data_IF_892183477486
#
_entry.id   IF_892183477486
#
_cell.length_a   1.000
_cell.length_b   1.000
_cell.length_c   1.000
_cell.angle_alpha   90.00
_cell.angle_beta   90.00
_cell.angle_gamma   90.00
#
_symmetry.space_group_name_H-M   'P 1'
#
loop_
_entity.id
_entity.type
_entity.pdbx_description
1 polymer ?
#
# COMPACT_ATOMS: atom_id res chain seq x y z
N UNK A 1 -6.81 13.59 4.94
CA UNK A 1 -6.97 11.81 4.32
C UNK A 1 -5.78 11.68 3.54
N UNK A 2 -5.56 10.14 3.84
CA UNK A 2 -4.25 9.94 3.15
C UNK A 2 -4.12 8.72 2.60
N UNK A 3 -3.33 8.41 1.74
CA UNK A 3 -3.54 6.72 1.21
C UNK A 3 -2.60 6.09 1.32
N UNK A 4 -2.41 4.97 1.89
CA UNK A 4 -1.52 4.08 1.81
C UNK A 4 -1.35 3.45 0.04
N UNK A 5 -0.45 3.56 -0.57
CA UNK A 5 -0.04 2.67 -2.22
C UNK A 5 0.64 1.38 -2.28
N UNK A 6 -0.25 0.48 -2.46
CA UNK A 6 0.44 -0.94 -2.47
C UNK A 6 1.52 -0.88 -3.60
N UNK A 7 2.15 -1.64 -3.55
CA UNK A 7 3.19 -2.52 -4.64
C UNK A 7 2.41 -2.56 -6.16
N UNK A 8 1.24 -2.96 -6.28
CA UNK A 8 0.91 -3.36 -7.45
C UNK A 8 0.05 -1.71 -8.14
N UNK A 9 -0.20 -0.25 -7.34
CA UNK A 9 -0.03 0.60 -8.04
C UNK A 9 1.26 0.80 -8.65
N UNK A 10 2.28 1.09 -7.52
CA UNK A 10 3.14 1.10 -8.24
C UNK A 10 4.15 0.85 -9.83
N UNK A 11 3.28 -1.12 -9.71
CA UNK A 11 3.64 -1.25 -10.65
C UNK A 11 3.11 -0.73 -12.47
N UNK A 12 1.77 -0.85 -11.90
CA UNK A 12 1.09 -0.35 -12.97
C UNK A 12 1.41 1.40 -13.98
N UNK A 13 1.80 2.18 -12.97
CA UNK A 13 2.31 3.60 -12.68
C UNK A 13 3.72 3.43 -13.25
N UNK A 14 4.42 2.29 -13.05
CA UNK A 14 5.47 2.18 -13.83
C UNK A 14 5.75 1.50 -15.37
N UNK A 15 4.85 0.78 -15.50
CA UNK A 15 4.23 0.64 -16.97
C UNK A 15 3.56 1.25 -17.63
N UNK A 16 2.47 1.83 -16.92
CA UNK A 16 1.42 2.44 -17.85
C UNK A 16 1.24 3.88 -17.55
N UNK A 17 1.86 4.56 -16.65
CA UNK A 17 1.80 5.69 -15.90
C UNK A 17 0.11 5.62 -14.92
N UNK A 18 -0.19 6.40 -14.36
CA UNK A 18 -0.84 6.61 -13.57
C UNK A 18 -1.47 7.92 -12.81
N UNK A 19 -2.26 8.55 -13.69
CA UNK A 19 -1.91 10.46 -13.17
C UNK A 19 -2.54 10.16 -12.01
N UNK A 20 -3.62 9.64 -11.93
CA UNK A 20 -4.39 9.60 -10.19
C UNK A 20 -3.11 9.65 -9.07
N UNK A 21 -2.46 8.51 -9.22
CA UNK A 21 -1.35 8.63 -8.01
C UNK A 21 -0.30 9.46 -8.16
N UNK A 22 -0.01 10.58 -9.47
CA UNK A 22 0.73 11.86 -9.67
C UNK A 22 0.06 12.42 -9.03
N UNK A 23 -1.02 13.01 -9.41
CA UNK A 23 -1.88 14.01 -8.40
C UNK A 23 -1.76 13.47 -6.81
N UNK A 24 -2.03 12.21 -6.20
CA UNK A 24 -1.68 12.14 -4.88
C UNK A 24 -0.59 12.97 -4.82
N UNK A 25 0.73 12.22 -5.25
CA UNK A 25 2.13 12.51 -4.90
C UNK A 25 2.17 14.42 -4.51
N UNK A 26 1.54 14.84 -5.95
CA UNK A 26 1.52 16.54 -5.54
C UNK A 26 1.18 16.61 -4.89
N UNK A 27 -0.41 16.43 -4.26
CA UNK A 27 -0.87 16.57 -2.98
C UNK A 27 -0.57 16.47 -1.52
N UNK A 28 0.08 15.55 -1.64
CA UNK A 28 1.47 15.02 -0.55
C UNK A 28 0.20 14.16 -0.12
N UNK A 29 -0.81 13.14 -0.52
CA UNK A 29 -1.91 12.29 -0.11
C UNK A 29 -0.70 10.71 -0.01
N UNK A 30 0.07 10.37 -0.56
CA UNK A 30 0.54 9.10 -0.89
C UNK A 30 1.52 8.88 0.29
N UNK A 31 0.83 7.94 1.04
CA UNK A 31 1.52 7.26 1.87
C UNK A 31 2.63 6.09 1.55
N UNK A 32 3.83 5.47 2.34
CA UNK A 32 4.58 4.87 1.51
C UNK A 32 4.84 3.98 3.34
N UNK A 33 5.28 2.49 2.95
CA UNK A 33 5.70 1.55 3.92
C UNK A 33 7.09 1.18 3.57
N UNK A 34 8.01 0.60 4.41
CA UNK A 34 8.83 -0.31 3.75
C UNK A 34 8.71 -1.27 3.14
N UNK A 35 7.79 -2.21 3.34
CA UNK A 35 7.50 -3.46 2.63
C UNK A 35 7.18 -3.47 1.70
N UNK A 36 6.59 -1.77 0.93
CA UNK A 36 6.13 -1.86 -0.46
C UNK A 36 7.71 -1.67 -1.26
N UNK A 37 8.54 -0.56 -0.53
CA UNK A 37 9.55 -0.08 -1.11
C UNK A 37 10.70 -1.66 -1.34
N UNK A 38 10.27 -2.41 -0.53
CA UNK A 38 11.39 -3.81 -0.48
C UNK A 38 10.81 -4.37 -1.66
N UNK A 39 9.44 -4.66 -1.22
CA UNK A 39 8.87 -5.23 -2.92
C UNK A 39 9.34 -4.35 -4.43
N UNK A 40 9.19 -3.51 -4.64
CA UNK A 40 9.59 -2.48 -5.89
C UNK A 40 11.33 -2.93 -5.96
N UNK A 41 12.21 -3.14 -4.74
CA UNK A 41 13.09 -3.45 -4.99
C UNK A 41 13.53 -4.78 -5.34
N UNK A 42 12.77 -5.79 -5.05
CA UNK A 42 12.98 -7.43 -5.70
C UNK A 42 12.60 -7.09 -7.48
N UNK A 43 12.23 -6.12 -7.76
CA UNK A 43 11.38 -6.30 -9.14
C UNK A 43 13.02 -5.10 -10.28
N UNK A 44 12.20 -4.61 -11.15
CA UNK A 44 12.99 -3.93 -12.20
C UNK A 44 12.53 -2.54 -11.83
N UNK A 45 12.40 -1.55 -11.05
CA UNK A 45 11.91 -0.08 -10.95
C UNK A 45 12.63 0.62 -12.24
N UNK A 46 12.07 1.73 -12.09
CA UNK A 46 12.58 2.58 -13.52
C UNK A 46 14.23 2.81 -13.27
N UNK A 47 14.89 2.73 -14.09
CA UNK A 47 16.05 3.61 -14.16
C UNK A 47 16.02 5.09 -14.23
N UNK A 48 16.78 5.63 -13.09
CA UNK A 48 18.22 5.09 -12.26
C UNK A 48 17.03 4.47 -11.09
N UNK A 49 17.18 3.63 -11.02
CA UNK A 49 17.17 2.02 -9.52
C UNK A 49 17.47 3.02 -8.17
N UNK A 50 18.39 3.52 -7.89
CA UNK A 50 18.41 3.83 -6.60
C UNK A 50 17.52 5.05 -6.71
N UNK A 51 17.36 5.96 -7.77
CA UNK A 51 16.81 7.08 -7.45
C UNK A 51 15.27 6.57 -7.23
N UNK A 52 14.86 6.47 -8.24
CA UNK A 52 13.44 5.93 -8.27
C UNK A 52 12.98 5.14 -6.75
N UNK A 53 14.06 3.95 -5.96
CA UNK A 53 13.79 4.03 -4.82
C UNK A 53 14.06 5.11 -3.90
N UNK A 54 14.83 5.72 -3.91
CA UNK A 54 14.73 7.11 -2.70
C UNK A 54 13.41 7.89 -2.73
N UNK A 55 13.27 8.24 -3.93
CA UNK A 55 12.22 8.94 -4.19
C UNK A 55 10.88 8.45 -3.43
N UNK A 56 10.56 7.12 -3.95
CA UNK A 56 9.45 6.65 -3.06
C UNK A 56 9.99 6.67 -1.03
N UNK A 57 10.75 6.59 -0.97
CA UNK A 57 10.98 6.64 0.67
C UNK A 57 10.80 8.11 1.24
N UNK A 58 10.88 9.18 0.15
CA UNK A 58 10.87 10.32 0.73
C UNK A 58 9.60 10.24 0.94
N UNK A 59 8.57 9.71 0.22
CA UNK A 59 6.82 9.73 1.00
C UNK A 59 6.79 9.93 2.30
N UNK A 60 5.25 10.26 2.77
CA UNK A 60 5.13 10.37 4.15
C UNK A 60 5.09 8.52 4.42
N UNK A 61 5.79 8.69 5.55
CA UNK A 61 5.23 6.95 6.28
C UNK A 61 4.20 7.19 6.80
N UNK A 62 3.40 5.30 6.33
CA UNK A 62 2.20 5.45 7.45
C UNK A 62 2.75 4.85 8.80
N UNK A 63 1.52 4.82 9.96
CA UNK A 63 2.09 3.96 11.17
C UNK A 63 2.45 2.60 10.66
N UNK A 64 3.79 1.95 11.25
CA UNK A 64 4.13 0.63 11.40
C UNK A 64 3.36 -0.26 11.68
N UNK A 65 2.88 -1.40 11.97
CA UNK A 65 2.11 -2.37 12.92
C UNK A 65 3.54 -3.59 12.42
N UNK A 66 3.60 -3.80 14.11
CA UNK A 66 4.60 -5.01 14.13
C UNK A 66 4.23 -6.22 13.67
N UNK A 67 5.47 -6.87 13.95
CA UNK A 67 4.99 -8.45 12.71
C UNK A 67 4.03 -9.09 13.98
N UNK A 68 4.43 -9.00 15.65
CA UNK A 68 3.25 -9.12 16.44
C UNK A 68 1.78 -8.89 16.53
N UNK A 69 1.72 -7.82 16.16
CA UNK A 69 0.26 -7.03 15.73
C UNK A 69 -0.48 -7.70 14.80
N UNK A 70 0.20 -7.94 13.51
CA UNK A 70 0.09 -8.50 12.20
C UNK A 70 -0.52 -9.51 12.31
N UNK A 71 0.28 -10.97 13.59
CA UNK A 71 0.10 -12.04 13.65
C UNK A 71 -1.45 -11.96 14.47
N UNK A 72 -1.63 -11.25 15.14
CA UNK A 72 -2.70 -11.08 16.30
C UNK A 72 -3.78 -10.32 15.15
N UNK A 73 -4.12 -9.70 14.58
CA UNK A 73 -4.77 -9.07 13.78
C UNK A 73 -5.43 -10.14 13.10
N UNK A 74 -4.15 -10.92 12.56
CA UNK A 74 -4.93 -12.06 11.70
C UNK A 74 -5.77 -12.97 12.10
N UNK A 75 -5.33 -13.47 13.38
CA UNK A 75 -6.22 -14.86 14.81
C UNK A 75 -7.11 -13.54 15.26
N UNK A 76 -7.28 -12.59 14.93
CA UNK A 76 -8.18 -11.93 15.98
C UNK A 76 -10.13 -12.15 14.90
N UNK A 77 -8.82 -11.62 13.31
CA UNK A 77 -10.58 -11.28 12.49
C UNK A 77 -10.37 -12.43 11.18
N UNK A 78 -9.88 -13.35 11.79
CA UNK A 78 -9.66 -14.87 11.14
C UNK A 78 -9.33 -14.41 9.31
N UNK A 79 -8.32 -13.85 8.82
CA UNK A 79 -8.08 -13.60 7.91
C UNK A 79 -7.29 -14.67 7.02
N UNK A 80 -6.88 -15.65 7.68
CA UNK A 80 -6.17 -16.79 7.50
C UNK A 80 -7.01 -17.70 6.00
N UNK A 81 -6.07 -17.98 5.44
CA UNK A 81 -6.74 -19.07 4.29
C UNK A 81 -7.75 -18.00 3.32
N UNK A 82 -7.09 -16.85 3.33
CA UNK A 82 -8.36 -15.80 2.25
C UNK A 82 -7.01 -15.19 1.04
N UNK A 83 -5.85 -16.01 0.82
CA UNK A 83 -5.07 -15.74 -0.29
C UNK A 83 -4.47 -14.66 -0.21
N UNK A 84 -4.04 -13.78 0.97
CA UNK A 84 -3.60 -12.86 1.27
C UNK A 84 -2.02 -13.41 1.96
N UNK A 85 -1.07 -12.53 1.90
CA UNK A 85 0.07 -13.00 2.46
C UNK A 85 0.66 -12.15 3.10
N UNK A 86 2.10 -12.40 3.99
CA UNK A 86 2.54 -11.13 5.33
C UNK A 86 2.20 -10.07 4.73
N UNK A 87 2.80 -9.05 2.96
CA UNK A 87 3.28 -7.79 2.96
C UNK A 87 1.84 -7.20 2.98
N UNK A 88 0.03 -7.74 2.19
CA UNK A 88 -0.81 -7.42 2.18
C UNK A 88 -1.49 -7.18 3.99
N UNK A 89 -1.35 -8.27 4.39
CA UNK A 89 -1.93 -8.18 5.75
C UNK A 89 -0.90 -6.87 6.70
N UNK A 90 0.67 -7.05 6.40
CA UNK A 90 1.09 -5.56 7.25
C UNK A 90 0.67 -4.25 7.00
N UNK A 91 0.34 -4.22 5.20
CA UNK A 91 -0.24 -3.32 4.75
C UNK A 91 -1.79 -2.45 5.47
N UNK A 92 -2.39 -4.04 5.37
CA UNK A 92 -4.05 -3.39 5.90
C UNK A 92 -3.52 -3.29 7.64
N UNK A 93 -2.90 -4.34 8.34
CA UNK A 93 -2.79 -3.70 9.81
C UNK A 93 -2.41 -1.92 10.14
N UNK A 94 -1.02 -1.98 9.13
CA UNK A 94 -0.69 -0.42 9.15
C UNK A 94 -1.45 0.54 8.54
N UNK A 95 -2.31 0.59 7.76
CA UNK A 95 -3.24 1.48 7.19
C UNK A 95 -4.42 1.78 8.57
N UNK A 96 -4.73 0.24 9.19
CA UNK A 96 -5.80 0.29 10.16
C UNK A 96 -5.27 1.52 11.58
N UNK A 97 -3.95 1.41 11.71
CA UNK A 97 -3.56 2.03 12.44
C UNK A 97 -2.78 3.53 12.39
N UNK A 98 -3.37 4.12 11.39
CA UNK A 98 -3.11 5.20 10.74
C UNK A 98 -3.91 5.93 10.63
N UNK A 99 -4.10 7.18 11.68
CA UNK A 99 -5.34 7.77 11.86
C UNK A 99 -6.39 8.71 9.82
N UNK A 100 -7.22 8.09 9.74
CA UNK A 100 -7.53 8.94 8.38
C UNK A 100 -7.05 8.19 7.14
N UNK A 101 -6.36 7.39 7.12
CA UNK A 101 -5.79 6.61 6.08
C UNK A 101 -6.40 5.65 5.10
N UNK A 102 -6.23 5.44 4.04
CA UNK A 102 -7.18 4.44 3.21
C UNK A 102 -5.91 3.39 2.55
N UNK A 103 -6.36 2.25 2.03
CA UNK A 103 -5.43 1.58 1.26
C UNK A 103 -5.48 1.22 -0.47
N UNK A 104 -5.11 1.53 -1.23
CA UNK A 104 -5.27 1.34 -2.35
C UNK A 104 -4.76 0.23 -2.91
N UNK A 105 -5.20 -0.27 -3.62
CA UNK A 105 -4.49 -1.34 -3.91
C UNK A 105 -5.17 -2.46 -5.40
N UNK A 106 -4.48 -2.80 -6.46
CA UNK A 106 -4.99 -3.05 -7.63
C UNK A 106 -5.17 -4.54 -7.53
N UNK A 107 -4.86 -5.67 -6.07
CA UNK A 107 -5.25 -6.79 -6.15
C UNK A 107 -6.55 -7.01 -5.25
N UNK A 108 -7.43 -7.90 -6.16
CA UNK A 108 -8.65 -7.68 -5.68
C UNK A 108 -9.16 -7.75 -4.59
N UNK A 109 -8.52 -9.28 -3.67
CA UNK A 109 -8.48 -10.14 -2.41
C UNK A 109 -8.46 -9.03 -1.64
N UNK A 110 -7.10 -8.14 -1.50
CA UNK A 110 -7.06 -7.20 -0.46
C UNK A 110 -7.37 -6.21 -0.74
N UNK A 111 -8.05 -5.86 -2.07
CA UNK A 111 -9.31 -4.99 -1.65
C UNK A 111 -10.28 -4.85 -1.16
N UNK A 112 -10.95 -6.18 -1.40
CA UNK A 112 -12.02 -7.06 -0.79
C UNK A 112 -12.13 -6.92 0.75
N UNK A 113 -10.55 -7.09 1.15
CA UNK A 113 -10.20 -6.95 3.03
C UNK A 113 -10.68 -5.53 3.23
N UNK A 114 -10.03 -4.67 2.50
CA UNK A 114 -9.95 -3.75 2.91
C UNK A 114 -11.34 -2.49 3.00
N UNK A 115 -11.99 -3.43 2.15
CA UNK A 115 -13.52 -2.60 1.90
C UNK A 115 -14.19 -3.27 3.53
N UNK A 116 -13.51 -4.39 4.03
CA UNK A 116 -14.70 -5.02 5.00
C UNK A 116 -14.09 -4.32 6.20
N UNK A 117 -13.12 -3.55 6.13
CA UNK A 117 -12.91 -2.67 7.01
C UNK A 117 -12.87 -1.04 7.36
N UNK A 118 -13.63 -0.85 6.18
CA UNK A 118 -14.04 0.34 5.49
C UNK A 118 -12.97 1.90 5.09
N UNK A 119 -11.79 0.54 5.07
CA UNK A 119 -10.62 1.79 4.43
C UNK A 119 -10.03 1.60 2.98
N UNK A 120 -10.89 0.72 2.14
CA UNK A 120 -10.58 0.61 0.77
C UNK A 120 -10.44 1.93 -0.11
N UNK A 121 -9.35 2.59 -0.52
CA UNK A 121 -8.85 3.59 -1.21
C UNK A 121 -9.67 2.88 -3.01
N UNK A 122 -11.05 3.41 -3.62
CA UNK A 122 -11.41 3.08 -5.04
C UNK A 122 -10.93 4.58 -5.81
N UNK A 123 -10.44 4.66 -6.53
CA UNK A 123 -10.29 6.24 -7.41
C UNK A 123 -11.78 6.06 -8.10
N UNK A 124 -12.43 7.33 -8.30
CA UNK A 124 -13.62 7.13 -9.44
C UNK A 124 -13.17 6.81 -10.83
N UNK A 125 -13.94 6.02 -11.20
CA UNK A 125 -13.79 5.91 -13.34
C UNK A 125 -14.44 7.54 -13.44
N UNK A 126 -13.63 7.42 -14.79
CA UNK A 126 -14.19 8.46 -15.70
C UNK A 126 -14.27 8.18 -16.78
#
# INVERSE_FOLDING_TARGET
MSVLIDTSVWIDHFRNGNNVLVDMIGLDLALTHPMVIVEIACGTPPAPRAQTLNNIGLLQPCNQASLSEVMEFIEREKLYGLGCGLVDMALLASTLITPGAELWTLDKRLDELAGRFGVAHRPALH
#
